data_IF_803370286782
#
_entry.id   IF_803370286782
#
_cell.length_a   1.000
_cell.length_b   1.000
_cell.length_c   1.000
_cell.angle_alpha   90.00
_cell.angle_beta   90.00
_cell.angle_gamma   90.00
#
_symmetry.space_group_name_H-M   'P 1'
#
loop_
_entity.id
_entity.type
_entity.pdbx_description
1 polymer ?
#
# COMPACT_ATOMS: atom_id res chain seq x y z
N UNK A 1 -7.28 17.64 21.73
CA UNK A 1 -8.54 16.47 22.09
C UNK A 1 -8.04 15.29 22.18
N UNK A 2 -8.93 14.27 23.11
CA UNK A 2 -8.59 12.95 23.62
C UNK A 2 -8.38 12.49 21.78
N UNK A 3 -7.98 11.26 21.91
CA UNK A 3 -7.33 10.51 20.26
C UNK A 3 -9.52 10.42 19.73
N UNK A 4 -9.91 9.85 20.03
CA UNK A 4 -11.60 10.27 20.11
C UNK A 4 -12.43 10.98 19.52
N UNK A 5 -12.10 12.24 19.58
CA UNK A 5 -12.59 13.74 18.84
C UNK A 5 -12.07 14.07 17.89
N UNK A 6 -11.06 13.41 17.53
CA UNK A 6 -10.34 13.33 15.94
C UNK A 6 -11.23 12.31 15.21
N UNK A 7 -11.93 11.42 15.32
CA UNK A 7 -12.10 10.12 14.48
C UNK A 7 -13.54 10.66 14.42
N UNK A 8 -14.70 11.23 14.90
CA UNK A 8 -16.05 11.31 15.10
C UNK A 8 -16.28 12.68 14.50
N UNK A 9 -17.64 12.20 13.52
CA UNK A 9 -18.26 13.67 13.49
C UNK A 9 -18.61 14.34 14.06
N UNK A 10 -19.00 15.78 13.93
CA UNK A 10 -18.66 17.04 15.36
C UNK A 10 -20.36 16.74 16.16
N UNK A 11 -20.67 16.06 15.59
CA UNK A 11 -22.29 15.56 16.52
C UNK A 11 -22.26 14.57 17.69
N UNK A 12 -20.50 13.76 17.23
CA UNK A 12 -20.19 12.27 17.95
C UNK A 12 -20.91 11.68 17.34
N UNK A 13 -21.86 11.17 16.73
CA UNK A 13 -22.82 10.30 16.24
C UNK A 13 -22.29 9.30 15.21
N UNK A 14 -20.62 9.54 14.45
CA UNK A 14 -20.01 8.33 13.80
C UNK A 14 -19.13 8.19 13.93
N UNK A 15 -18.19 7.95 12.92
CA UNK A 15 -16.54 7.36 12.76
C UNK A 15 -16.73 8.08 11.19
N UNK A 16 -15.72 9.40 11.42
CA UNK A 16 -15.04 10.30 10.35
C UNK A 16 -13.66 10.04 10.24
N UNK A 17 -13.37 9.65 9.64
CA UNK A 17 -11.61 9.68 9.49
C UNK A 17 -11.31 9.88 8.58
N UNK A 18 -9.85 11.40 8.86
CA UNK A 18 -9.34 11.89 7.52
C UNK A 18 -8.20 10.65 7.36
N UNK A 19 -7.36 10.00 6.32
CA UNK A 19 -6.94 8.91 6.12
C UNK A 19 -5.98 9.32 5.14
N UNK A 20 -4.42 9.09 4.68
CA UNK A 20 -4.01 9.12 3.38
C UNK A 20 -4.06 7.66 2.59
N UNK A 21 -4.32 7.57 1.55
CA UNK A 21 -4.45 6.91 0.59
C UNK A 21 -3.30 6.72 -0.48
N UNK A 22 -2.68 5.94 -0.41
CA UNK A 22 -1.32 6.06 -1.56
C UNK A 22 -0.79 4.91 -2.49
N UNK A 23 -1.14 5.30 -3.78
CA UNK A 23 -0.78 4.01 -4.97
C UNK A 23 0.62 4.45 -5.76
N UNK A 24 0.78 4.10 -6.67
CA UNK A 24 1.83 4.30 -7.39
C UNK A 24 2.32 5.70 -8.53
N UNK A 25 0.66 6.28 -8.56
CA UNK A 25 0.51 7.55 -8.70
C UNK A 25 0.54 8.99 -8.39
N UNK A 26 0.69 8.85 -6.68
CA UNK A 26 0.75 9.48 -5.38
C UNK A 26 0.50 9.09 -4.59
N UNK A 27 -0.10 9.65 -3.91
CA UNK A 27 -0.83 9.91 -2.47
C UNK A 27 -1.79 11.34 -2.44
N UNK A 28 -3.69 10.95 -1.69
CA UNK A 28 -4.09 11.64 -1.65
C UNK A 28 -4.81 11.38 -0.12
N UNK A 29 -5.16 12.48 0.47
CA UNK A 29 -6.01 12.68 1.53
C UNK A 29 -7.72 12.61 1.18
N UNK A 30 -8.36 11.61 2.13
CA UNK A 30 -9.66 10.98 1.91
C UNK A 30 -10.28 11.27 3.56
N UNK A 31 -11.70 11.40 3.27
CA UNK A 31 -12.14 11.44 4.36
C UNK A 31 -12.94 10.18 4.30
N UNK A 32 -13.17 8.98 4.89
CA UNK A 32 -13.74 7.58 5.26
C UNK A 32 -14.80 8.04 6.22
N UNK A 33 -15.82 7.41 5.91
CA UNK A 33 -17.09 6.79 6.08
C UNK A 33 -17.29 6.03 7.40
N UNK A 34 -17.84 5.70 8.23
CA UNK A 34 -18.06 4.63 9.47
C UNK A 34 -18.01 3.72 9.08
N UNK A 35 -18.62 2.86 7.81
CA UNK A 35 -19.03 1.90 7.31
C UNK A 35 -17.97 1.10 7.12
N UNK A 36 -16.90 2.13 5.83
CA UNK A 36 -15.58 1.78 5.51
C UNK A 36 -14.17 1.95 6.74
N UNK A 37 -14.59 2.44 7.62
CA UNK A 37 -13.47 2.45 8.55
C UNK A 37 -13.65 1.37 9.44
N UNK A 38 -15.07 0.81 9.66
CA UNK A 38 -14.92 -0.87 10.60
C UNK A 38 -14.87 -1.92 9.36
N UNK A 39 -15.27 -1.51 8.41
CA UNK A 39 -14.54 -2.79 7.16
C UNK A 39 -12.95 -2.98 7.23
N UNK A 40 -12.52 -2.13 6.91
CA UNK A 40 -10.87 -2.04 7.02
C UNK A 40 -10.33 -2.09 8.54
N UNK A 41 -10.93 -1.77 9.75
CA UNK A 41 -10.39 -2.10 10.82
C UNK A 41 -11.13 -3.68 11.36
N UNK A 42 -11.67 -4.15 10.82
CA UNK A 42 -12.44 -5.15 10.73
C UNK A 42 -13.04 -5.75 12.20
N UNK A 43 -14.01 -4.24 12.60
CA UNK A 43 -14.76 -4.69 13.59
C UNK A 43 -16.28 -4.20 13.22
N UNK A 44 -17.25 -4.69 13.97
CA UNK A 44 -18.57 -4.60 13.73
C UNK A 44 -19.45 -3.43 13.88
N UNK A 45 -18.90 -2.68 14.86
CA UNK A 45 -19.18 -1.38 15.72
C UNK A 45 -18.18 -0.04 15.68
N UNK A 46 -18.87 1.11 16.03
CA UNK A 46 -18.26 1.97 16.20
C UNK A 46 -17.40 2.01 18.04
N UNK A 47 -18.28 1.49 18.97
CA UNK A 47 -17.79 0.83 20.26
C UNK A 47 -16.62 0.54 20.47
N UNK A 48 -16.52 -1.03 19.51
CA UNK A 48 -15.84 -1.82 19.68
C UNK A 48 -14.20 -0.66 18.77
N UNK A 49 -14.59 -0.27 17.81
CA UNK A 49 -13.48 0.79 17.19
C UNK A 49 -13.15 1.32 17.90
N UNK A 50 -13.41 2.26 19.19
CA UNK A 50 -12.87 3.17 19.65
C UNK A 50 -12.59 2.72 21.34
N UNK A 51 -12.91 1.87 21.54
CA UNK A 51 -12.04 1.20 22.37
C UNK A 51 -10.54 0.17 21.73
N UNK A 52 -10.36 -0.23 20.67
CA UNK A 52 -9.21 -0.82 19.81
C UNK A 52 -8.02 0.44 19.99
N UNK A 53 -9.16 1.90 19.42
CA UNK A 53 -8.26 3.24 19.65
C UNK A 53 -7.76 3.37 20.81
N UNK A 54 -8.36 3.07 21.97
CA UNK A 54 -7.56 3.59 23.22
C UNK A 54 -6.34 2.99 23.42
N UNK A 55 -6.83 1.41 23.20
CA UNK A 55 -5.58 1.12 23.46
C UNK A 55 -4.42 0.81 22.43
N UNK A 56 -4.66 1.32 21.50
CA UNK A 56 -3.38 1.68 20.14
C UNK A 56 -3.36 0.37 19.32
N UNK A 57 -4.86 -0.04 19.42
CA UNK A 57 -4.94 -2.14 18.80
C UNK A 57 -5.66 -1.86 17.28
N UNK A 58 -5.73 -0.63 16.82
CA UNK A 58 -6.53 -0.59 15.17
C UNK A 58 -5.00 -0.81 14.30
N UNK A 59 -5.83 -1.71 13.43
CA UNK A 59 -4.68 -1.97 12.25
C UNK A 59 -6.10 -1.74 11.34
N UNK A 60 -4.91 -0.96 9.87
CA UNK A 60 -5.18 -0.98 8.91
C UNK A 60 -4.72 -1.80 7.71
N UNK A 61 -5.42 -2.56 6.63
CA UNK A 61 -4.48 -3.67 5.93
C UNK A 61 -3.64 -2.68 4.79
N UNK A 62 -2.49 -2.79 4.25
CA UNK A 62 -1.77 -2.41 3.98
C UNK A 62 -1.94 -1.94 2.07
N UNK A 63 -2.67 -3.04 1.85
CA UNK A 63 -3.52 -3.13 0.72
C UNK A 63 -5.11 -3.32 0.81
N UNK A 64 -5.75 -2.24 0.10
CA UNK A 64 -7.41 -2.15 0.25
C UNK A 64 -7.82 -1.46 -1.09
N UNK A 65 -8.77 -2.10 -1.26
CA UNK A 65 -10.18 -1.48 -2.07
C UNK A 65 -11.15 -0.74 -1.78
N UNK A 66 -10.69 0.28 -2.50
CA UNK A 66 -11.89 1.68 -1.95
C UNK A 66 -13.31 2.01 -3.18
N UNK A 67 -14.04 2.39 -3.03
CA UNK A 67 -15.20 3.08 -3.59
C UNK A 67 -14.69 4.64 -2.91
N UNK A 68 -14.68 5.16 -4.50
CA UNK A 68 -14.86 6.80 -4.07
C UNK A 68 -15.74 7.52 -4.68
N UNK A 69 -16.43 8.53 -3.83
CA UNK A 69 -17.52 9.56 -4.28
C UNK A 69 -16.21 10.31 -4.56
N UNK A 70 -16.56 11.56 -5.59
CA UNK A 70 -16.34 12.29 -5.45
C UNK A 70 -17.61 13.40 -5.94
N UNK A 71 -17.44 14.64 -5.19
CA UNK A 71 -18.15 15.57 -5.09
C UNK A 71 -17.79 16.72 -4.87
N UNK A 72 -17.99 17.99 -5.78
CA UNK A 72 -17.02 19.26 -5.95
C UNK A 72 -15.53 18.55 -5.62
N UNK A 73 -15.12 18.28 -6.63
CA UNK A 73 -13.45 17.66 -6.50
C UNK A 73 -12.97 17.41 -5.02
N UNK A 74 -14.22 17.06 -3.92
CA UNK A 74 -14.00 16.38 -3.30
C UNK A 74 -13.91 14.87 -3.02
N UNK A 75 -13.00 14.16 -2.69
CA UNK A 75 -13.09 12.38 -2.44
C UNK A 75 -13.88 12.36 -1.31
N UNK A 76 -14.38 11.33 -0.96
CA UNK A 76 -15.06 10.52 0.19
C UNK A 76 -14.91 9.08 -0.02
N UNK A 77 -14.33 8.12 0.44
CA UNK A 77 -14.06 6.53 0.69
C UNK A 77 -15.47 6.37 1.48
N UNK A 78 -16.54 5.51 0.26
CA UNK A 78 -18.06 5.00 0.59
C UNK A 78 -17.77 3.71 1.70
N UNK A 79 -16.96 2.96 0.34
CA UNK A 79 -16.91 1.64 1.17
C UNK A 79 -15.68 1.64 0.92
N UNK A 80 -14.58 0.40 2.31
CA UNK A 80 -13.50 0.37 1.76
C UNK A 80 -13.19 -1.53 2.40
N UNK A 81 -12.20 -2.48 1.69
CA UNK A 81 -12.15 -3.65 2.37
C UNK A 81 -10.70 -4.34 1.97
N UNK A 82 -10.47 -4.99 2.86
CA UNK A 82 -8.73 -5.35 2.60
C UNK A 82 -8.93 -6.30 0.92
N UNK A 83 -7.90 -5.97 0.62
CA UNK A 83 -7.74 -6.76 -1.21
C UNK A 83 -7.28 -8.04 -0.65
N UNK A 84 -8.54 -8.67 -1.80
CA UNK A 84 -8.36 -9.96 -1.94
C UNK A 84 -7.10 -9.83 -2.65
N UNK A 85 -5.92 -11.40 -2.31
CA UNK A 85 -4.35 -11.30 -3.05
C UNK A 85 -5.36 -12.41 -4.24
N UNK A 86 -6.82 -12.93 -4.26
CA UNK A 86 -7.18 -13.83 -4.93
C UNK A 86 -7.85 -12.73 -6.40
N UNK A 87 -7.86 -11.54 -6.12
CA UNK A 87 -8.08 -10.41 -7.12
C UNK A 87 -7.25 -10.46 -8.24
N UNK A 88 -6.88 -10.11 -8.72
CA UNK A 88 -5.46 -10.01 -10.04
C UNK A 88 -5.92 -8.39 -10.88
N UNK A 89 -4.48 -7.75 -10.91
CA UNK A 89 -5.53 -6.33 -12.18
C UNK A 89 -5.61 -6.97 -13.15
N UNK A 90 -6.65 -6.66 -14.25
CA UNK A 90 -7.35 -7.16 -14.93
C UNK A 90 -7.06 -6.25 -16.27
N UNK A 91 -7.04 -6.31 -17.94
CA UNK A 91 -6.54 -5.70 -18.53
C UNK A 91 -7.34 -4.44 -18.74
N UNK A 92 -8.14 -3.82 -17.90
CA UNK A 92 -8.72 -2.52 -17.74
C UNK A 92 -7.80 -1.91 -17.37
N UNK A 93 -6.72 -2.06 -16.30
CA UNK A 93 -5.70 -1.25 -16.23
C UNK A 93 -5.34 -0.37 -17.22
N UNK A 94 -4.93 -1.56 -18.40
CA UNK A 94 -4.32 -1.17 -19.72
C UNK A 94 -5.00 -0.04 -19.92
N UNK A 95 -6.15 0.20 -19.95
CA UNK A 95 -7.26 1.32 -20.90
C UNK A 95 -6.60 2.48 -19.95
N UNK A 96 -5.86 2.55 -18.87
CA UNK A 96 -5.93 3.44 -18.14
C UNK A 96 -4.51 4.23 -17.54
N UNK A 97 -3.67 3.13 -18.40
CA UNK A 97 -2.24 3.90 -18.84
C UNK A 97 -2.04 5.52 -19.63
N UNK A 98 -3.08 5.52 -20.92
CA UNK A 98 -2.60 6.91 -21.18
C UNK A 98 -2.94 7.96 -19.98
N UNK A 99 -3.94 7.57 -19.25
CA UNK A 99 -4.23 8.46 -18.36
C UNK A 99 -2.77 8.86 -16.99
N UNK A 100 -2.45 7.60 -16.33
CA UNK A 100 -1.45 7.23 -15.70
C UNK A 100 0.00 7.82 -15.94
N UNK A 101 0.22 8.16 -17.25
CA UNK A 101 1.36 8.81 -18.09
C UNK A 101 1.17 9.68 -18.59
N UNK A 102 -0.45 10.65 -18.22
CA UNK A 102 -0.27 12.03 -18.60
C UNK A 102 -0.21 12.77 -17.35
N UNK A 103 -0.50 12.32 -15.77
CA UNK A 103 -0.11 12.95 -14.74
C UNK A 103 1.49 12.61 -14.06
N UNK A 104 1.51 13.96 -13.38
CA UNK A 104 2.47 14.23 -12.83
C UNK A 104 2.96 13.38 -12.02
N UNK A 105 3.98 12.31 -12.27
CA UNK A 105 4.59 11.74 -10.82
C UNK A 105 4.88 12.59 -9.61
N UNK A 106 4.60 11.95 -8.42
CA UNK A 106 4.91 12.48 -7.19
C UNK A 106 5.52 11.45 -6.41
N UNK A 107 6.88 12.08 -5.77
CA UNK A 107 7.64 11.22 -5.19
C UNK A 107 6.53 10.80 -3.67
N UNK A 108 5.28 11.46 -3.46
CA UNK A 108 4.69 10.47 -2.03
C UNK A 108 4.11 9.51 -2.75
N UNK A 109 3.79 8.61 -3.93
CA UNK A 109 3.79 7.32 -4.29
C UNK A 109 4.25 6.34 -3.38
N UNK A 110 3.53 5.44 -2.91
CA UNK A 110 3.63 3.80 -2.80
C UNK A 110 4.35 2.94 -4.26
N UNK A 111 5.48 2.52 -4.58
CA UNK A 111 5.59 1.09 -5.46
C UNK A 111 5.81 -0.05 -5.04
N UNK A 112 5.33 -0.53 -5.65
CA UNK A 112 5.08 -2.35 -5.70
C UNK A 112 6.51 -2.65 -5.91
N UNK A 113 7.58 -3.24 -5.52
CA UNK A 113 8.89 -3.44 -5.78
C UNK A 113 9.52 -5.33 -4.96
N UNK A 114 10.49 -5.37 -5.93
CA UNK A 114 11.64 -6.31 -4.92
C UNK A 114 12.85 -5.40 -4.45
N UNK A 115 13.33 -6.41 -3.50
CA UNK A 115 14.50 -5.97 -2.66
C UNK A 115 15.27 -5.51 -3.56
N UNK A 116 15.95 -6.10 -4.29
CA UNK A 116 16.73 -5.95 -5.07
C UNK A 116 16.77 -4.63 -6.10
N UNK A 117 15.82 -4.23 -6.55
CA UNK A 117 15.63 -2.79 -7.11
C UNK A 117 15.24 -1.49 -6.14
N UNK A 118 15.63 -1.62 -4.79
CA UNK A 118 15.35 -0.74 -3.67
C UNK A 118 16.89 0.19 -4.03
N UNK A 119 16.89 1.00 -3.75
CA UNK A 119 18.46 1.80 -3.68
C UNK A 119 17.85 3.14 -3.21
N UNK A 120 19.17 3.74 -2.46
CA UNK A 120 18.79 5.02 -1.58
C UNK A 120 18.76 6.22 -2.39
N UNK A 121 18.41 7.27 -1.43
CA UNK A 121 18.60 8.53 -2.64
C UNK A 121 19.31 9.39 -1.40
N UNK A 122 19.93 10.77 -2.15
CA UNK A 122 20.05 11.78 -0.79
C UNK A 122 18.87 12.73 -0.79
N UNK A 123 17.70 12.69 -1.62
CA UNK A 123 16.59 13.53 -1.82
C UNK A 123 15.40 12.87 -1.68
N UNK A 124 14.73 11.59 -1.80
CA UNK A 124 13.96 11.27 -1.60
C UNK A 124 14.33 9.87 -0.38
N UNK A 125 13.00 9.06 0.34
CA UNK A 125 13.22 8.15 0.62
C UNK A 125 13.51 6.51 0.45
N UNK A 126 12.88 6.24 -0.69
CA UNK A 126 13.43 5.30 -1.50
C UNK A 126 13.37 5.51 -2.73
N UNK A 127 14.41 4.76 -3.87
CA UNK A 127 14.27 4.90 -5.25
C UNK A 127 13.62 3.64 -5.81
N UNK A 128 13.00 3.12 -6.36
CA UNK A 128 13.13 1.93 -7.24
C UNK A 128 13.77 1.82 -8.44
N UNK A 129 13.97 1.27 -8.80
CA UNK A 129 14.69 0.65 -9.77
C UNK A 129 13.64 -0.15 -11.08
N UNK A 130 12.90 0.67 -12.29
CA UNK A 130 12.32 0.20 -13.24
C UNK A 130 12.83 0.06 -14.15
N UNK A 131 13.86 -1.18 -14.94
CA UNK A 131 14.45 -1.02 -16.30
C UNK A 131 15.82 0.03 -15.87
N UNK A 132 16.03 1.12 -16.62
CA UNK A 132 16.67 2.22 -16.90
C UNK A 132 16.49 3.24 -16.17
N UNK A 133 14.74 3.08 -15.61
CA UNK A 133 14.63 4.16 -14.43
C UNK A 133 14.54 4.01 -13.47
N UNK A 134 14.63 5.01 -12.59
CA UNK A 134 14.81 5.05 -11.29
C UNK A 134 13.85 5.84 -10.76
N UNK A 135 12.69 5.36 -10.23
CA UNK A 135 11.30 6.00 -10.24
C UNK A 135 11.73 6.62 -8.11
N UNK A 136 11.54 7.73 -7.42
CA UNK A 136 10.99 8.18 -6.69
C UNK A 136 10.11 8.06 -5.78
N UNK A 137 9.98 7.44 -4.45
CA UNK A 137 8.52 7.12 -3.98
C UNK A 137 9.05 7.43 -2.18
N UNK A 138 7.84 7.85 -1.43
CA UNK A 138 8.12 7.63 -0.02
C UNK A 138 7.88 6.36 0.86
N UNK A 139 7.65 5.17 -0.32
CA UNK A 139 7.19 3.83 0.70
C UNK A 139 7.70 2.50 -1.23
N UNK A 140 7.64 2.19 -0.59
CA UNK A 140 8.15 0.52 -1.59
C UNK A 140 7.60 -0.79 -0.82
N UNK A 141 6.12 -0.93 -1.33
CA UNK A 141 5.54 -1.82 -1.29
C UNK A 141 6.23 -3.32 -1.86
N UNK A 142 6.69 -4.41 -0.82
CA UNK A 142 7.43 -5.27 -0.76
C UNK A 142 7.23 -6.99 -0.41
N UNK A 143 7.17 -8.16 -0.54
CA UNK A 143 6.75 -9.03 -0.21
C UNK A 143 8.10 -9.47 0.44
N UNK A 144 7.82 -9.65 1.93
CA UNK A 144 9.48 -10.56 2.46
C UNK A 144 9.03 -11.67 3.40
N UNK A 145 10.23 -12.32 2.66
CA UNK A 145 10.33 -13.77 3.53
C UNK A 145 11.40 -14.01 5.01
N UNK A 146 10.50 -14.58 5.63
CA UNK A 146 11.53 -14.58 6.97
C UNK A 146 11.97 -15.75 7.41
N UNK A 147 12.96 -16.44 8.12
CA UNK A 147 13.32 -17.86 8.85
C UNK A 147 13.85 -17.61 10.24
N UNK A 148 14.26 -16.18 9.99
CA UNK A 148 15.02 -16.23 11.49
C UNK A 148 13.68 -15.29 12.47
N UNK A 149 14.49 -15.00 13.64
CA UNK A 149 13.37 -14.33 14.68
C UNK A 149 13.77 -13.07 14.78
N UNK A 150 12.95 -12.36 15.02
CA UNK A 150 12.97 -10.73 15.09
C UNK A 150 14.18 -10.74 16.48
N UNK A 151 15.04 -9.62 16.83
CA UNK A 151 15.32 -9.40 17.65
C UNK A 151 14.92 -7.94 18.27
N UNK A 152 14.92 -7.88 19.80
CA UNK A 152 14.38 -6.60 20.23
C UNK A 152 15.56 -6.03 21.20
N UNK A 153 15.84 -5.22 21.01
CA UNK A 153 16.57 -4.03 21.60
C UNK A 153 15.94 -2.89 22.13
N UNK A 154 16.06 -2.42 23.41
CA UNK A 154 15.25 -1.37 23.72
C UNK A 154 15.66 -0.15 23.12
N UNK A 155 14.66 0.70 22.74
CA UNK A 155 15.24 2.49 21.91
C UNK A 155 14.42 3.05 22.66
N UNK A 156 14.74 4.17 23.56
CA UNK A 156 14.18 5.30 24.14
C UNK A 156 12.67 4.70 24.88
N UNK A 157 11.31 5.10 24.46
CA UNK A 157 10.30 4.27 25.32
C UNK A 157 9.41 3.09 24.30
N UNK A 158 10.30 2.75 23.60
CA UNK A 158 10.11 1.52 22.90
C UNK A 158 10.84 0.17 22.64
N UNK A 159 10.87 -0.23 21.12
CA UNK A 159 11.93 -1.54 21.30
C UNK A 159 12.74 -0.67 19.55
N UNK A 160 13.37 -1.00 18.90
CA UNK A 160 14.35 -1.35 17.48
C UNK A 160 13.86 -2.98 17.61
N UNK A 161 13.35 -2.92 16.81
CA UNK A 161 13.15 -4.46 16.10
C UNK A 161 14.12 -4.42 15.05
N UNK A 162 15.04 -6.19 15.17
CA UNK A 162 15.43 -6.31 13.95
C UNK A 162 15.60 -7.73 13.52
N UNK A 163 15.18 -8.08 12.21
CA UNK A 163 14.91 -9.45 11.56
C UNK A 163 16.14 -9.75 10.61
N UNK A 164 17.17 -10.50 11.19
CA UNK A 164 18.65 -10.55 10.00
C UNK A 164 17.72 -12.14 8.67
N UNK A 165 18.20 -11.89 7.81
CA UNK A 165 18.19 -12.75 6.95
C UNK A 165 16.94 -13.08 6.25
N UNK A 166 16.87 -11.35 6.25
CA UNK A 166 15.15 -11.14 5.29
C UNK A 166 15.46 -11.60 4.01
N UNK A 167 14.72 -12.18 2.73
CA UNK A 167 14.76 -12.59 1.63
C UNK A 167 13.76 -11.60 0.81
N UNK A 168 13.70 -11.71 -0.59
CA UNK A 168 12.77 -11.11 -1.36
C UNK A 168 11.53 -12.68 -1.72
N UNK A 169 10.36 -12.29 -1.02
CA UNK A 169 9.09 -13.51 -1.14
C UNK A 169 8.73 -13.41 -2.93
N UNK A 170 9.04 -12.66 -3.70
CA UNK A 170 8.70 -13.05 -5.25
C UNK A 170 10.04 -13.81 -5.60
N UNK A 171 10.90 -14.20 -5.18
CA UNK A 171 12.01 -14.86 -5.84
C UNK A 171 12.03 -16.25 -5.42
N UNK A 172 12.83 -17.25 -6.28
CA UNK A 172 12.76 -18.65 -5.62
C UNK A 172 13.81 -19.23 -5.57
N UNK A 173 14.92 -18.62 -5.84
CA UNK A 173 15.90 -19.17 -5.78
C UNK A 173 17.13 -18.38 -4.84
N UNK A 174 18.10 -19.07 -4.06
CA UNK A 174 19.38 -18.63 -3.48
C UNK A 174 19.48 -16.74 -3.56
N UNK A 175 19.17 -16.09 -2.54
CA UNK A 175 18.89 -14.39 -2.81
C UNK A 175 19.59 -13.94 -2.03
N UNK A 176 19.99 -12.43 -2.09
CA UNK A 176 20.85 -11.53 -1.28
C UNK A 176 19.61 -11.32 -0.02
N UNK A 177 20.69 -11.30 1.37
CA UNK A 177 19.67 -11.31 2.48
C UNK A 177 20.08 -9.97 3.41
N UNK A 178 18.97 -9.55 3.73
CA UNK A 178 18.90 -8.18 4.00
C UNK A 178 18.35 -8.40 5.90
N UNK A 179 18.41 -7.62 6.36
CA UNK A 179 18.42 -7.27 7.64
C UNK A 179 17.03 -6.14 7.77
N UNK A 180 16.06 -6.50 8.06
CA UNK A 180 14.97 -5.67 8.34
C UNK A 180 14.75 -5.07 9.67
N UNK A 181 14.55 -3.79 9.84
CA UNK A 181 14.61 -2.76 10.84
C UNK A 181 13.62 -2.37 10.84
N UNK A 182 12.73 -2.32 11.71
CA UNK A 182 11.62 -1.45 12.54
C UNK A 182 11.82 -1.05 13.89
N UNK A 183 10.86 0.03 13.91
CA UNK A 183 10.30 0.90 15.40
C UNK A 183 9.25 0.36 16.10
N UNK A 184 9.02 -0.23 17.06
CA UNK A 184 7.56 -0.51 17.53
C UNK A 184 7.65 0.28 19.48
N UNK A 185 6.16 0.24 19.74
CA UNK A 185 6.20 0.52 20.96
C UNK A 185 5.64 -0.20 21.84
N UNK A 186 4.93 -0.69 22.73
CA UNK A 186 4.51 -1.79 23.55
C UNK A 186 3.69 -2.18 23.02
N UNK A 187 2.45 -1.60 22.25
CA UNK A 187 0.87 -1.46 21.86
C UNK A 187 1.46 -2.19 20.25
N UNK A 188 2.36 -1.57 19.74
CA UNK A 188 2.82 -1.67 18.14
C UNK A 188 3.53 -2.86 18.17
N UNK A 189 4.16 -3.40 19.27
CA UNK A 189 5.07 -4.65 19.22
C UNK A 189 5.11 -6.23 18.18
N UNK A 190 3.88 -6.10 18.90
CA UNK A 190 3.10 -7.23 17.90
C UNK A 190 2.91 -7.30 16.44
N UNK A 191 3.06 -6.31 15.68
CA UNK A 191 2.48 -6.28 14.35
C UNK A 191 3.71 -5.59 13.50
N UNK A 192 4.96 -5.83 13.95
CA UNK A 192 6.43 -5.54 13.40
C UNK A 192 7.22 -6.89 13.71
N UNK A 193 6.45 -7.68 14.07
CA UNK A 193 7.46 -8.99 14.26
C UNK A 193 7.19 -10.18 12.86
N UNK A 194 8.20 -10.53 12.67
CA UNK A 194 8.44 -11.20 11.94
C UNK A 194 9.19 -12.86 11.69
N UNK A 195 8.47 -13.26 13.09
CA UNK A 195 8.88 -14.06 13.70
C UNK A 195 8.15 -15.59 12.33
N UNK A 196 8.71 -16.68 12.23
CA UNK A 196 8.35 -17.74 11.84
C UNK A 196 7.81 -18.54 12.80
N UNK A 197 6.55 -19.10 12.31
CA UNK A 197 5.49 -19.83 13.01
C UNK A 197 6.74 -21.05 14.07
N UNK A 198 6.13 -21.66 14.84
CA UNK A 198 6.70 -22.58 15.73
C UNK A 198 6.94 -24.08 15.63
N UNK A 199 5.66 -24.18 15.18
CA UNK A 199 5.49 -25.35 14.26
C UNK A 199 4.58 -25.07 13.12
N UNK A 200 5.54 -26.33 12.26
CA UNK A 200 5.30 -26.28 10.91
C UNK A 200 6.39 -25.90 10.14
N UNK A 201 5.97 -25.03 8.88
CA UNK A 201 7.06 -24.99 7.93
C UNK A 201 7.64 -23.59 8.69
N UNK A 202 9.03 -23.13 9.10
CA UNK A 202 9.51 -22.66 9.24
C UNK A 202 9.99 -21.37 9.12
N UNK A 203 9.14 -20.72 8.16
CA UNK A 203 8.55 -19.57 7.22
C UNK A 203 7.86 -18.74 7.28
N UNK A 204 8.24 -17.22 7.55
CA UNK A 204 7.29 -16.43 7.51
C UNK A 204 7.27 -15.54 6.62
N UNK A 205 5.77 -15.23 5.79
CA UNK A 205 5.70 -14.20 4.64
C UNK A 205 5.02 -12.86 5.10
N UNK A 206 5.37 -11.59 4.37
CA UNK A 206 5.04 -10.55 5.00
C UNK A 206 4.93 -9.59 3.80
N UNK A 207 3.50 -8.98 3.45
CA UNK A 207 3.59 -7.46 2.99
C UNK A 207 4.45 -6.82 4.33
N UNK A 208 5.41 -5.58 3.48
CA UNK A 208 6.49 -4.62 3.90
C UNK A 208 6.36 -3.56 3.50
N UNK A 209 5.86 -2.59 3.98
CA UNK A 209 6.28 -1.32 3.79
C UNK A 209 7.88 -0.23 3.82
N UNK A 210 8.11 -0.28 3.26
CA UNK A 210 10.22 -0.10 3.25
C UNK A 210 10.02 1.43 2.81
N UNK A 211 10.49 2.00 3.73
CA UNK A 211 10.81 3.71 3.92
C UNK A 211 12.45 4.15 4.08
N UNK A 212 13.09 3.21 3.69
CA UNK A 212 14.61 3.38 3.60
C UNK A 212 15.19 2.52 3.94
N UNK A 213 16.36 2.39 2.94
CA UNK A 213 17.99 1.68 2.62
C UNK A 213 19.09 1.91 2.24
N UNK A 214 19.99 1.12 3.36
CA UNK A 214 20.99 0.91 3.34
C UNK A 214 21.71 0.68 2.46
N UNK A 215 22.08 -0.13 1.11
CA UNK A 215 22.66 -0.68 0.32
C UNK A 215 23.99 -1.11 0.47
N UNK A 216 24.26 -0.33 1.13
CA UNK A 216 26.34 -1.05 1.49
C UNK A 216 26.29 -2.04 2.60
N UNK A 217 24.91 -1.57 3.28
CA UNK A 217 25.10 -2.74 4.68
C UNK A 217 23.95 -3.73 4.61
N UNK A 218 23.15 -3.64 3.32
CA UNK A 218 21.88 -4.62 2.95
C UNK A 218 20.77 -4.11 4.63
N UNK A 219 20.89 -2.93 4.64
CA UNK A 219 19.79 -2.87 6.17
C UNK A 219 18.57 -2.23 5.57
N UNK A 220 16.64 -2.73 5.66
CA UNK A 220 16.03 -2.06 5.53
C UNK A 220 15.18 -1.35 6.61
N UNK A 221 14.93 -0.03 6.26
CA UNK A 221 13.70 0.53 7.32
C UNK A 221 12.28 0.17 6.94
N UNK A 222 11.64 -0.06 8.02
CA UNK A 222 10.45 -0.79 7.59
C UNK A 222 9.57 0.09 8.21
N UNK A 223 8.23 0.68 7.90
CA UNK A 223 7.63 1.59 8.66
C UNK A 223 6.43 0.90 8.79
N UNK A 224 5.64 -0.20 8.30
CA UNK A 224 4.67 -1.18 8.57
C UNK A 224 4.36 -2.46 7.99
N UNK A 225 4.00 -3.66 8.56
CA UNK A 225 4.55 -5.18 8.10
C UNK A 225 2.77 -5.62 8.40
N UNK A 226 2.46 -6.66 7.39
CA UNK A 226 1.03 -7.13 7.24
C UNK A 226 2.00 -9.21 7.00
N UNK A 227 1.42 -9.84 7.85
CA UNK A 227 1.47 -11.13 7.79
C UNK A 227 0.84 -11.53 6.47
N UNK A 228 1.09 -12.59 5.54
CA UNK A 228 0.86 -13.20 4.75
C UNK A 228 0.22 -14.34 5.19
N UNK A 229 -0.94 -14.94 4.95
CA UNK A 229 -1.46 -16.51 5.61
C UNK A 229 -0.81 -17.31 4.68
N UNK A 230 -0.32 -18.69 4.46
CA UNK A 230 0.47 -19.58 3.74
C UNK A 230 -0.25 -19.88 2.72
N UNK A 231 -1.32 -19.89 2.94
CA UNK A 231 -2.51 -20.32 1.48
C UNK A 231 -2.46 -19.23 0.61
N UNK A 232 -2.08 -18.08 0.95
CA UNK A 232 -2.50 -16.71 0.43
C UNK A 232 -1.29 -16.28 -0.04
N UNK A 233 -0.05 -16.71 0.22
CA UNK A 233 1.20 -16.41 -0.37
C UNK A 233 1.68 -16.39 -2.19
N UNK A 234 1.25 -17.51 -2.55
CA UNK A 234 1.15 -17.92 -3.86
C UNK A 234 0.33 -16.79 -4.97
N UNK A 235 -0.90 -16.20 -4.29
CA UNK A 235 -1.98 -15.13 -5.15
C UNK A 235 -1.13 -13.81 -4.55
N UNK A 236 -0.47 -13.37 -3.54
CA UNK A 236 0.33 -12.12 -3.30
C UNK A 236 1.50 -11.83 -4.00
N UNK A 237 2.31 -13.29 -3.91
CA UNK A 237 3.23 -13.09 -5.12
C UNK A 237 2.85 -12.83 -6.67
N UNK A 238 1.80 -13.64 -7.04
CA UNK A 238 1.28 -13.16 -8.09
C UNK A 238 0.71 -11.58 -8.72
N UNK A 239 -0.30 -11.46 -7.64
CA UNK A 239 -0.47 -9.85 -7.56
C UNK A 239 0.93 -9.03 -7.46
N UNK A 240 1.66 -8.94 -6.54
CA UNK A 240 2.58 -8.20 -6.88
C UNK A 240 3.59 -8.09 -7.69
N UNK A 241 3.87 -9.20 -8.51
CA UNK A 241 4.46 -9.14 -9.56
C UNK A 241 4.20 -8.30 -10.63
N UNK A 242 2.63 -8.50 -10.70
CA UNK A 242 1.83 -8.03 -11.82
C UNK A 242 1.77 -6.83 -11.41
N UNK A 243 1.93 -6.33 -10.37
CA UNK A 243 1.52 -4.49 -9.90
C UNK A 243 2.69 -4.20 -10.18
N UNK A 244 4.35 -4.85 -9.95
CA UNK A 244 5.24 -4.30 -10.67
C UNK A 244 5.10 -4.45 -12.35
N UNK A 245 5.10 -5.25 -12.77
CA UNK A 245 4.86 -5.07 -14.20
C UNK A 245 4.01 -3.66 -14.46
N UNK A 246 3.10 -3.49 -14.06
CA UNK A 246 2.36 -2.76 -14.48
C UNK A 246 2.96 -1.56 -14.33
N UNK A 247 3.15 -0.88 -12.93
CA UNK A 247 3.91 -0.18 -12.30
C UNK A 247 4.85 0.76 -13.02
N UNK A 248 5.88 -0.29 -13.78
CA UNK A 248 6.88 -0.41 -14.89
C UNK A 248 6.64 0.42 -16.14
N UNK A 249 5.55 -0.38 -16.45
CA UNK A 249 4.76 0.25 -17.98
C UNK A 249 4.80 1.70 -17.60
N UNK A 250 4.12 1.80 -16.74
CA UNK A 250 3.98 3.05 -16.38
C UNK A 250 5.06 4.33 -16.26
N UNK A 251 6.13 3.66 -15.67
CA UNK A 251 7.19 4.02 -15.82
C UNK A 251 8.42 4.56 -16.90
N UNK A 252 8.14 4.22 -17.93
CA UNK A 252 8.62 4.51 -19.41
C UNK A 252 8.45 6.07 -19.71
N UNK A 253 9.21 6.71 -19.56
CA UNK A 253 9.53 7.66 -19.66
C UNK A 253 8.23 8.88 -20.31
N UNK A 254 8.10 10.00 -19.22
CA UNK A 254 7.34 11.30 -19.64
C UNK A 254 7.94 11.77 -21.11
N UNK A 255 7.16 11.65 -22.63
CA UNK A 255 7.80 11.92 -23.68
C UNK A 255 7.55 13.32 -23.07
N UNK A 256 8.51 14.10 -23.43
CA UNK A 256 9.09 15.32 -22.98
C UNK A 256 7.83 16.31 -23.55
N UNK A 257 7.15 16.64 -23.14
CA UNK A 257 5.87 17.63 -22.75
C UNK A 257 6.10 18.53 -24.29
N UNK A 258 5.37 18.05 -25.08
CA UNK A 258 5.36 19.47 -26.31
C UNK A 258 4.26 19.97 -26.35
N UNK A 259 5.12 21.05 -26.15
CA UNK A 259 3.90 22.18 -25.29
C UNK A 259 3.04 22.51 -26.67
N UNK A 260 2.10 21.47 -26.70
CA UNK A 260 1.14 21.81 -27.83
C UNK A 260 -0.31 20.92 -27.39
N UNK A 261 -0.96 22.00 -26.89
CA UNK A 261 -2.10 22.29 -27.62
C UNK A 261 -3.32 21.86 -25.94
N UNK A 262 -3.94 22.39 -24.79
CA UNK A 262 -4.93 21.70 -24.89
C UNK A 262 -5.86 21.47 -25.17
N UNK A 263 -6.49 20.25 -25.62
CA UNK A 263 -7.54 20.25 -26.60
C UNK A 263 -8.72 20.03 -25.11
N UNK A 264 -9.78 20.78 -25.96
CA UNK A 264 -10.48 21.39 -25.19
C UNK A 264 -11.41 20.01 -25.43
N UNK A 265 -11.52 19.30 -24.28
CA UNK A 265 -12.69 18.28 -23.85
C UNK A 265 -14.32 18.24 -24.56
N UNK A 266 -15.12 17.80 -25.53
CA UNK A 266 -16.48 18.21 -25.39
C UNK A 266 -17.27 17.59 -24.32
N UNK A 267 -18.15 18.55 -23.91
CA UNK A 267 -18.86 17.73 -22.60
C UNK A 267 -19.30 16.84 -22.43
N UNK A 268 -19.16 15.77 -23.49
CA UNK A 268 -19.93 14.50 -23.27
C UNK A 268 -19.00 13.20 -22.76
N UNK A 269 -17.95 13.67 -22.42
CA UNK A 269 -16.74 12.81 -22.09
C UNK A 269 -16.98 12.49 -20.89
N UNK A 270 -17.59 12.37 -19.83
CA UNK A 270 -17.84 12.19 -18.26
C UNK A 270 -17.44 10.56 -18.08
N UNK A 271 -16.65 10.37 -17.09
CA UNK A 271 -16.42 9.07 -16.99
C UNK A 271 -17.48 8.63 -15.51
N UNK A 272 -18.18 9.86 -15.62
CA UNK A 272 -19.00 9.52 -14.29
C UNK A 272 -20.71 8.49 -15.14
N UNK A 273 -20.51 8.39 -16.20
CA UNK A 273 -21.90 7.52 -17.82
C UNK A 273 -21.23 6.13 -17.38
N UNK A 274 -20.19 5.55 -16.56
CA UNK A 274 -19.51 3.89 -16.88
C UNK A 274 -20.59 3.54 -15.31
N UNK A 275 -20.66 2.42 -15.72
CA UNK A 275 -21.80 1.31 -14.81
C UNK A 275 -20.91 1.13 -13.01
N UNK A 276 -21.49 1.42 -11.98
CA UNK A 276 -21.12 1.67 -10.72
C UNK A 276 -20.15 -0.16 -10.82
N UNK A 277 -19.36 -0.06 -10.07
CA UNK A 277 -19.06 -1.81 -9.68
C UNK A 277 -19.51 -1.95 -8.69
N UNK A 278 -20.31 -3.06 -8.30
CA UNK A 278 -21.30 -3.69 -7.43
C UNK A 278 -20.30 -4.63 -6.52
N UNK A 279 -18.83 -4.95 -6.86
CA UNK A 279 -18.25 -5.19 -5.92
C UNK A 279 -17.01 -4.89 -5.88
N UNK A 280 -16.14 -4.21 -4.61
CA UNK A 280 -15.14 -3.94 -4.63
C UNK A 280 -13.90 -4.61 -4.89
N UNK A 281 -12.85 -4.35 -5.21
CA UNK A 281 -11.86 -4.92 -5.86
C UNK A 281 -11.93 -6.06 -7.22
N UNK A 282 -13.52 -5.23 -7.98
CA UNK A 282 -13.93 -5.83 -9.20
C UNK A 282 -13.72 -4.76 -10.33
N UNK A 283 -12.98 -4.86 -11.57
CA UNK A 283 -13.12 -3.67 -12.63
C UNK A 283 -14.71 -4.34 -13.08
N UNK A 284 -15.03 -3.35 -13.59
CA UNK A 284 -16.57 -3.49 -14.56
C UNK A 284 -15.91 -4.41 -15.30
N UNK A 285 -16.44 -5.87 -15.99
CA UNK A 285 -16.29 -6.54 -17.17
C UNK A 285 -17.25 -6.30 -18.22
N UNK A 286 -17.63 -4.70 -18.61
CA UNK A 286 -18.51 -4.21 -19.33
C UNK A 286 -17.85 -3.52 -20.52
N UNK A 287 -17.43 -4.17 -21.41
CA UNK A 287 -16.63 -2.99 -22.62
C UNK A 287 -15.87 -2.02 -22.34
N UNK A 288 -14.85 -2.22 -23.27
CA UNK A 288 -13.87 -0.88 -23.49
C UNK A 288 -14.49 0.33 -22.90
N UNK A 289 -13.68 1.64 -22.66
CA UNK A 289 -14.07 2.74 -22.69
C UNK A 289 -14.40 3.44 -23.88
N UNK A 290 -15.61 4.13 -24.06
CA UNK A 290 -15.80 4.17 -25.41
C UNK A 290 -15.04 5.85 -25.69
N UNK A 291 -14.34 5.68 -27.04
CA UNK A 291 -13.18 6.69 -27.48
C UNK A 291 -14.50 7.58 -27.79
#
# INVERSE_FOLDING_TARGET
PAKEQKVLTNDGDRLWIIAKMADCTGAITLALRERAVLSLANVPDKEQFLDLLKEDGIQFPLMSSARIVLKDAQGIIVEAEEQSFTLQPTMAMSELSSYVQSITRRADATLPSTLKALTASAHYRVLVASGEVMQPCERALVLLKSTKRTHQTPLGDGFRLTTPGVQCGLEETEMATYEAVGTATNATLKDFVLDPPKTGERVMHALGLVVGVDVKTGKLLLEQIQPVRPEDVTHARDLLSRLIAWSATWAIESRKHSSGGGTKRAASEVPSATRTCRRLSACPTDAPFPY
#
